data_IF_048208155790
#
_entry.id   IF_048208155790
#
_cell.length_a   1.000
_cell.length_b   1.000
_cell.length_c   1.000
_cell.angle_alpha   90.00
_cell.angle_beta   90.00
_cell.angle_gamma   90.00
#
_symmetry.space_group_name_H-M   'P 1'
#
loop_
_entity.id
_entity.type
_entity.pdbx_description
1 polymer ?
#
# COMPACT_ATOMS: atom_id res chain seq x y z
N UNK A 1 14.18 26.29 -25.27
CA UNK A 1 13.84 26.52 -23.73
C UNK A 1 12.52 25.08 -22.89
N UNK A 2 13.61 24.40 -21.88
CA UNK A 2 12.51 24.17 -21.10
C UNK A 2 11.25 24.51 -20.67
N UNK A 3 9.96 24.19 -20.93
CA UNK A 3 8.93 24.55 -19.60
C UNK A 3 9.46 23.29 -18.60
N UNK A 4 10.28 24.17 -17.33
CA UNK A 4 10.24 24.14 -16.16
C UNK A 4 8.58 23.85 -15.79
N UNK A 5 7.78 22.57 -15.92
CA UNK A 5 6.57 22.51 -14.88
C UNK A 5 7.24 22.52 -13.50
N UNK A 6 6.04 23.08 -13.02
CA UNK A 6 6.02 23.34 -11.74
C UNK A 6 5.45 21.66 -11.18
N UNK A 7 5.62 20.80 -11.71
CA UNK A 7 4.85 19.34 -11.18
C UNK A 7 5.57 19.22 -9.53
N UNK A 8 5.16 19.13 -8.85
CA UNK A 8 5.18 18.93 -7.36
C UNK A 8 5.86 17.43 -7.42
N UNK A 9 7.02 16.99 -7.15
CA UNK A 9 7.77 15.63 -6.77
C UNK A 9 6.31 14.70 -6.42
N UNK A 10 6.81 13.15 -7.35
CA UNK A 10 5.63 12.36 -6.45
C UNK A 10 6.42 12.27 -5.07
N UNK A 11 5.28 12.09 -3.92
CA UNK A 11 5.89 11.95 -2.37
C UNK A 11 5.98 10.50 -2.57
N UNK A 12 7.54 9.96 -1.49
CA UNK A 12 7.74 8.83 -1.30
C UNK A 12 6.94 8.39 -0.03
N UNK A 13 6.23 7.65 0.54
CA UNK A 13 6.39 7.05 2.25
C UNK A 13 6.78 5.92 2.00
N UNK A 14 6.80 5.93 3.59
CA UNK A 14 7.50 4.40 4.08
C UNK A 14 5.95 3.86 4.81
N UNK A 15 5.62 3.03 4.25
CA UNK A 15 4.40 1.64 5.34
C UNK A 15 5.22 1.60 6.53
N UNK A 16 4.51 1.76 7.35
CA UNK A 16 4.33 1.19 8.77
C UNK A 16 4.84 0.05 9.12
N UNK A 17 4.29 -1.00 8.26
CA UNK A 17 4.74 -2.50 7.89
C UNK A 17 6.24 -2.67 7.96
N UNK A 18 6.63 -1.76 7.10
CA UNK A 18 7.78 -2.14 7.19
C UNK A 18 9.08 -2.19 8.17
N UNK A 19 8.33 -1.48 9.34
CA UNK A 19 9.42 -1.61 10.44
C UNK A 19 8.76 -2.69 11.26
N UNK A 20 8.01 -3.94 10.74
CA UNK A 20 7.79 -5.11 11.82
C UNK A 20 8.66 -5.83 12.04
N UNK A 21 9.05 -5.85 13.21
CA UNK A 21 7.78 -6.51 14.50
C UNK A 21 7.90 -5.42 15.61
N UNK A 22 9.08 -4.33 15.00
CA UNK A 22 8.75 -2.45 15.85
C UNK A 22 7.37 -2.02 15.75
N UNK A 23 6.90 -1.04 16.13
CA UNK A 23 5.68 -0.43 16.71
C UNK A 23 5.73 1.06 15.24
N UNK A 24 4.36 1.12 14.99
CA UNK A 24 4.16 2.36 13.81
C UNK A 24 5.38 3.45 14.17
N UNK A 25 5.48 3.90 15.27
CA UNK A 25 5.74 5.14 15.93
C UNK A 25 7.28 4.88 15.33
N UNK A 26 8.14 4.17 15.38
CA UNK A 26 9.34 3.51 14.65
C UNK A 26 9.57 3.68 13.21
N UNK A 27 8.52 3.27 12.53
CA UNK A 27 8.42 4.12 11.33
C UNK A 27 8.59 6.03 11.26
N UNK A 28 7.87 6.32 11.65
CA UNK A 28 7.93 7.72 12.07
C UNK A 28 9.66 8.61 12.04
N UNK A 29 10.09 7.57 12.69
CA UNK A 29 11.30 8.23 13.61
C UNK A 29 12.36 8.00 12.31
N UNK A 30 12.21 6.73 11.41
CA UNK A 30 13.21 6.60 10.79
C UNK A 30 12.87 7.16 9.03
N UNK A 31 11.43 7.59 9.16
CA UNK A 31 11.30 8.12 7.79
C UNK A 31 11.48 9.73 7.79
N UNK A 32 11.69 10.55 9.17
CA UNK A 32 11.98 11.44 9.43
C UNK A 32 13.81 11.29 9.48
N UNK A 33 14.12 10.34 9.83
CA UNK A 33 15.84 10.23 9.87
C UNK A 33 16.38 10.09 8.39
N UNK A 34 15.63 8.88 7.69
CA UNK A 34 16.06 8.93 6.49
C UNK A 34 15.55 10.12 4.86
N UNK A 35 14.65 10.67 5.45
CA UNK A 35 13.98 11.92 4.43
C UNK A 35 13.00 11.44 3.49
N UNK A 36 12.20 10.24 4.51
CA UNK A 36 10.53 9.94 3.54
C UNK A 36 9.91 11.25 3.29
N UNK A 37 9.21 11.43 2.36
CA UNK A 37 8.10 12.36 2.37
C UNK A 37 7.32 12.53 3.35
N UNK A 38 6.32 10.84 3.89
CA UNK A 38 5.62 10.77 4.86
C UNK A 38 5.50 9.21 5.13
N UNK A 39 4.51 8.81 5.78
CA UNK A 39 4.34 8.07 6.37
C UNK A 39 2.66 6.80 5.67
N UNK A 40 3.04 5.53 5.59
CA UNK A 40 1.72 5.03 5.10
C UNK A 40 1.09 4.01 6.54
N UNK A 41 0.19 4.17 7.02
CA UNK A 41 -0.43 3.65 8.45
C UNK A 41 -0.96 2.44 7.77
N UNK A 42 -0.02 1.53 8.49
CA UNK A 42 -1.09 0.06 8.14
C UNK A 42 -1.47 -0.32 8.97
N UNK A 43 -2.60 -0.27 9.42
CA UNK A 43 -3.79 -0.09 11.06
C UNK A 43 -3.93 -1.84 11.23
N UNK A 44 -3.06 -2.32 11.76
CA UNK A 44 -3.28 -3.81 12.20
C UNK A 44 -2.88 -4.03 14.20
N UNK A 45 -2.11 -5.31 14.63
CA UNK A 45 -2.40 -5.59 15.64
C UNK A 45 -1.10 -4.56 16.91
N UNK A 46 -0.89 -3.89 16.34
CA UNK A 46 -0.21 -2.34 16.82
C UNK A 46 -0.83 -1.31 17.86
N UNK A 47 -1.09 -1.46 18.62
CA UNK A 47 -2.23 -0.44 19.12
C UNK A 47 -1.79 0.79 18.82
N UNK A 48 -1.16 1.40 18.60
CA UNK A 48 -0.05 2.50 17.60
C UNK A 48 -0.90 2.95 16.58
N UNK A 49 -1.11 2.22 15.42
CA UNK A 49 -1.51 1.83 14.58
C UNK A 49 -3.23 2.11 14.56
N UNK A 50 -3.80 1.94 15.22
CA UNK A 50 -5.27 1.93 15.69
C UNK A 50 -5.60 2.80 16.70
N UNK A 51 -5.11 3.99 17.00
CA UNK A 51 -4.92 5.39 18.03
C UNK A 51 -4.46 6.33 16.88
N UNK A 52 -5.75 6.69 16.34
CA UNK A 52 -5.50 8.47 15.60
C UNK A 52 -5.04 9.62 16.64
N UNK A 53 -5.19 9.33 17.41
CA UNK A 53 -4.69 10.38 18.27
C UNK A 53 -3.43 10.67 18.78
N UNK A 54 -2.61 9.12 18.58
CA UNK A 54 -1.20 8.43 18.89
C UNK A 54 -0.77 8.71 17.80
N UNK A 55 -0.94 8.38 16.24
CA UNK A 55 -0.69 8.70 14.82
C UNK A 55 -0.57 10.41 15.30
N UNK A 56 -1.48 11.19 15.18
CA UNK A 56 -1.33 12.36 15.11
C UNK A 56 0.13 13.25 15.97
N UNK A 57 0.03 12.37 17.27
CA UNK A 57 0.92 12.92 17.94
C UNK A 57 2.75 12.58 17.60
N UNK A 58 2.45 11.59 16.50
CA UNK A 58 4.10 11.17 16.18
C UNK A 58 4.16 11.98 15.20
N UNK A 59 3.14 12.38 14.35
CA UNK A 59 3.01 13.25 12.71
C UNK A 59 3.91 14.46 13.31
N UNK A 60 3.16 15.15 14.81
CA UNK A 60 3.41 15.99 14.76
C UNK A 60 4.86 16.19 15.83
N UNK A 61 5.04 15.40 16.11
CA UNK A 61 6.99 15.10 17.02
C UNK A 61 7.76 15.04 16.24
N UNK A 62 7.72 14.18 14.74
CA UNK A 62 8.76 13.98 14.00
C UNK A 62 8.21 14.69 12.83
N UNK A 63 7.40 15.57 12.39
CA UNK A 63 7.31 16.31 11.75
C UNK A 63 6.94 15.36 10.02
N UNK A 64 6.38 14.21 9.89
CA UNK A 64 6.40 13.13 8.90
C UNK A 64 4.88 13.05 9.30
N UNK A 65 4.44 13.88 7.87
CA UNK A 65 2.46 13.60 7.71
C UNK A 65 2.32 11.86 7.56
N UNK A 66 0.73 11.93 7.61
CA UNK A 66 0.55 10.60 7.17
C UNK A 66 -0.29 10.65 5.64
N UNK A 67 0.21 10.36 4.68
CA UNK A 67 0.11 10.23 3.36
C UNK A 67 -1.22 9.33 3.32
N UNK A 68 -1.18 8.01 3.26
CA UNK A 68 -1.99 7.24 3.47
C UNK A 68 -2.39 6.14 4.75
N UNK A 69 -3.80 5.88 4.99
CA UNK A 69 -4.53 4.94 5.70
C UNK A 69 -4.39 3.52 5.30
N UNK A 70 -4.04 2.62 5.35
CA UNK A 70 -3.93 0.66 4.98
C UNK A 70 -4.95 0.46 6.09
N UNK A 71 -6.46 0.07 5.26
CA UNK A 71 -7.77 -0.43 6.19
C UNK A 71 -7.27 -2.04 6.83
N UNK A 72 -7.70 -1.96 7.87
CA UNK A 72 -7.17 -3.52 8.11
C UNK A 72 -8.13 -4.41 7.32
N UNK A 73 -7.61 -5.06 6.64
CA UNK A 73 -8.18 -5.75 5.34
C UNK A 73 -7.48 -7.28 5.47
N UNK A 74 -6.72 -7.50 5.95
CA UNK A 74 -6.23 -8.60 6.34
C UNK A 74 -6.72 -9.94 7.00
N UNK A 75 -6.81 -11.64 6.66
CA UNK A 75 -7.12 -11.58 7.54
C UNK A 75 -7.39 -11.60 8.97
N UNK A 76 -6.06 -11.44 9.72
CA UNK A 76 -5.29 -11.33 10.73
C UNK A 76 -5.80 -10.19 11.85
N UNK A 77 -6.66 -9.36 10.89
CA UNK A 77 -7.17 -8.02 11.17
C UNK A 77 -8.65 -8.27 11.29
N UNK A 78 -9.12 -9.10 10.89
CA UNK A 78 -10.60 -8.87 10.39
C UNK A 78 -11.11 -8.54 12.21
N UNK A 79 -11.02 -8.45 13.35
CA UNK A 79 -11.61 -7.90 14.83
C UNK A 79 -10.85 -6.31 15.25
N UNK A 80 -9.66 -6.05 14.06
CA UNK A 80 -9.71 -4.75 14.85
C UNK A 80 -10.30 -4.00 14.67
N UNK A 81 -10.54 -2.53 14.90
CA UNK A 81 -11.93 -1.83 15.03
C UNK A 81 -13.29 -1.91 14.69
N UNK A 82 -13.61 -3.67 14.27
CA UNK A 82 -14.85 -3.91 14.24
C UNK A 82 -14.95 -5.01 13.38
N UNK A 83 -15.74 -6.07 13.67
CA UNK A 83 -15.47 -8.02 13.16
C UNK A 83 -16.79 -7.41 11.58
N UNK A 84 -17.05 -6.11 11.60
CA UNK A 84 -18.24 -5.42 10.18
C UNK A 84 -16.59 -4.86 9.64
N UNK A 85 -16.39 -6.00 8.40
CA UNK A 85 -15.58 -5.03 7.22
C UNK A 85 -16.59 -3.27 6.89
N UNK A 86 -17.18 -3.38 6.63
CA UNK A 86 -18.16 -2.53 6.03
C UNK A 86 -17.70 -0.92 7.43
N UNK A 87 -17.78 -1.60 8.62
CA UNK A 87 -17.60 -0.61 9.28
C UNK A 87 -15.88 -0.43 9.19
N UNK A 88 -14.78 -1.40 9.34
CA UNK A 88 -13.69 -0.86 9.18
C UNK A 88 -13.60 -0.14 8.27
N UNK A 89 -13.69 -0.27 7.18
CA UNK A 89 -14.01 0.76 5.63
C UNK A 89 -14.05 2.32 6.25
N UNK A 90 -15.03 2.57 6.70
CA UNK A 90 -15.57 3.69 6.98
C UNK A 90 -14.58 4.44 8.25
N UNK A 91 -14.43 3.43 8.91
CA UNK A 91 -13.14 4.26 10.55
C UNK A 91 -12.03 4.31 9.70
N UNK A 92 -11.55 3.72 8.55
CA UNK A 92 -10.16 3.95 7.71
C UNK A 92 -10.27 5.46 7.54
N UNK A 93 -11.64 5.50 6.60
CA UNK A 93 -11.95 7.21 6.09
C UNK A 93 -12.16 7.99 7.05
N UNK A 94 -12.54 7.64 8.27
CA UNK A 94 -12.59 8.64 9.49
C UNK A 94 -11.48 8.87 9.80
N UNK A 95 -10.32 7.56 9.91
CA UNK A 95 -8.97 7.94 10.21
C UNK A 95 -8.03 9.13 9.43
N UNK A 96 -8.43 8.88 8.12
CA UNK A 96 -7.35 9.09 7.08
C UNK A 96 -7.88 10.85 7.03
N UNK A 97 -9.02 11.20 7.14
CA UNK A 97 -9.78 12.48 7.26
C UNK A 97 -8.85 13.44 8.75
N UNK A 98 -8.91 12.60 9.69
CA UNK A 98 -8.11 12.98 10.98
C UNK A 98 -7.03 13.04 11.07
N UNK A 99 -6.08 12.61 10.26
CA UNK A 99 -5.10 13.02 10.21
C UNK A 99 -4.58 13.01 8.74
N UNK A 100 -5.26 13.83 8.03
CA UNK A 100 -4.95 14.75 6.66
C UNK A 100 -4.48 14.01 5.43
N UNK A 101 -4.52 12.39 5.84
CA UNK A 101 -4.32 11.62 4.78
C UNK A 101 -5.19 11.56 3.79
N UNK A 102 -4.65 11.16 2.32
CA UNK A 102 -5.26 11.96 0.94
C UNK A 102 -5.76 10.27 0.45
N UNK A 103 -5.34 9.12 1.11
CA UNK A 103 -5.54 7.84 0.24
C UNK A 103 -6.13 6.80 1.62
N UNK A 104 -7.04 5.94 1.19
CA UNK A 104 -7.28 4.90 2.10
C UNK A 104 -6.82 3.69 1.05
N UNK A 105 -5.84 3.05 1.38
CA UNK A 105 -5.92 1.37 0.72
C UNK A 105 -6.81 0.32 1.43
N UNK A 106 -7.05 -0.09 0.60
CA UNK A 106 -8.10 -1.18 1.07
C UNK A 106 -7.56 -2.28 -0.14
N UNK A 107 -8.19 -4.03 0.75
CA UNK A 107 -7.90 -5.40 0.13
C UNK A 107 -9.65 -5.24 -0.78
N UNK A 108 -9.75 -6.19 -1.80
CA UNK A 108 -11.24 -6.70 -2.02
C UNK A 108 -11.32 -7.27 -1.25
N UNK A 109 -12.74 -7.39 -0.90
CA UNK A 109 -13.65 -8.82 0.00
C UNK A 109 -12.98 -9.81 -0.17
N UNK A 110 -12.81 -10.61 0.93
CA UNK A 110 -12.91 -12.11 1.07
C UNK A 110 -14.08 -12.72 0.74
N UNK A 111 -13.87 -13.84 0.22
CA UNK A 111 -15.22 -14.70 -0.83
C UNK A 111 -16.01 -15.36 -0.04
N UNK A 112 -15.90 -15.37 1.33
CA UNK A 112 -17.04 -15.99 2.66
C UNK A 112 -17.68 -14.44 3.08
N UNK A 113 -17.14 -13.41 2.43
CA UNK A 113 -17.73 -11.62 2.62
C UNK A 113 -18.75 -11.68 1.90
N UNK A 114 -20.00 -12.54 1.55
CA UNK A 114 -20.72 -12.31 0.50
C UNK A 114 -21.28 -11.07 0.88
N UNK A 115 -21.78 -10.70 1.54
CA UNK A 115 -23.38 -9.16 1.77
C UNK A 115 -21.83 -8.22 1.27
N UNK A 116 -20.65 -8.05 2.25
CA UNK A 116 -20.00 -7.10 1.89
C UNK A 116 -19.26 -6.98 1.03
N UNK A 117 -19.30 -7.77 -0.30
CA UNK A 117 -18.14 -8.18 -1.64
C UNK A 117 -19.57 -7.92 -2.67
N UNK A 118 -20.89 -7.78 -2.56
CA UNK A 118 -21.89 -7.61 -3.31
C UNK A 118 -22.38 -5.94 -3.27
N UNK A 119 -21.71 -5.33 -2.18
CA UNK A 119 -22.19 -3.97 -1.47
C UNK A 119 -21.19 -3.16 -1.80
N UNK A 120 -19.52 -3.67 -2.32
CA UNK A 120 -18.53 -2.91 -2.01
C UNK A 120 -18.15 -1.91 -2.74
N UNK A 121 -18.26 -2.29 -4.22
CA UNK A 121 -18.19 -1.38 -5.28
C UNK A 121 -18.99 0.00 -4.60
N UNK A 122 -20.56 -0.50 -4.96
CA UNK A 122 -20.96 1.34 -4.05
C UNK A 122 -20.72 1.53 -2.88
N UNK A 123 -19.81 0.75 -1.84
CA UNK A 123 -19.72 1.41 -0.66
C UNK A 123 -18.49 2.41 -0.82
N UNK A 124 -17.74 1.96 -1.73
CA UNK A 124 -16.26 2.64 -2.23
C UNK A 124 -16.96 4.20 -2.56
N UNK A 125 -17.61 3.63 -3.37
CA UNK A 125 -18.23 5.08 -4.46
C UNK A 125 -18.86 6.22 -3.54
N UNK A 126 -19.92 5.71 -2.52
CA UNK A 126 -20.53 6.34 -1.52
C UNK A 126 -19.64 7.19 -0.75
N UNK A 127 -18.73 6.41 -0.36
CA UNK A 127 -17.49 7.07 0.89
C UNK A 127 -16.44 7.94 0.04
N UNK A 128 -16.30 7.71 -0.79
CA UNK A 128 -15.51 8.61 -1.98
C UNK A 128 -16.06 9.80 -2.24
N UNK A 129 -17.41 9.77 -2.64
CA UNK A 129 -17.90 11.13 -3.05
C UNK A 129 -18.28 11.75 -2.01
N UNK A 130 -18.54 11.07 -0.49
CA UNK A 130 -19.35 11.92 0.69
C UNK A 130 -18.24 12.35 1.28
N UNK A 131 -16.55 12.07 1.54
CA UNK A 131 -15.68 11.89 2.29
C UNK A 131 -14.69 13.04 1.67
N UNK A 132 -14.07 12.83 -0.01
CA UNK A 132 -13.46 13.42 -0.88
C UNK A 132 -12.00 12.85 -0.62
N UNK A 133 -11.96 11.48 0.06
CA UNK A 133 -11.01 10.74 0.33
C UNK A 133 -10.69 9.64 -1.14
N UNK A 134 -9.53 9.54 -1.10
CA UNK A 134 -9.17 8.23 -2.47
C UNK A 134 -9.16 6.79 -1.81
N UNK A 135 -9.99 5.83 -1.90
CA UNK A 135 -9.74 4.40 -1.35
C UNK A 135 -9.66 3.58 -3.05
N UNK A 136 -8.14 3.58 -2.82
CA UNK A 136 -7.62 3.06 -3.81
C UNK A 136 -7.55 1.56 -3.00
N UNK A 137 -8.18 0.41 -3.86
CA UNK A 137 -8.30 -1.00 -4.19
C UNK A 137 -6.94 -1.55 -4.68
N UNK A 138 -6.58 -2.45 -3.79
CA UNK A 138 -5.40 -3.13 -4.41
C UNK A 138 -5.40 -4.21 -4.77
N UNK A 139 -4.44 -4.29 -5.85
CA UNK A 139 -4.65 -6.24 -6.65
C UNK A 139 -3.88 -6.68 -5.72
N UNK A 140 -4.33 -8.07 -5.65
CA UNK A 140 -4.37 -8.84 -4.89
C UNK A 140 -3.34 -10.51 -5.49
N UNK A 141 -3.35 -11.77 -4.99
CA UNK A 141 -2.26 -12.59 -5.03
C UNK A 141 -3.29 -13.98 -5.16
N UNK A 142 -3.09 -15.40 -5.67
CA UNK A 142 -3.64 -16.61 -4.93
C UNK A 142 -3.05 -16.87 -3.56
N UNK A 143 -4.01 -17.55 -3.19
CA UNK A 143 -3.26 -17.75 -1.66
C UNK A 143 -2.84 -19.80 -2.01
N UNK A 144 -2.59 -20.23 -1.08
CA UNK A 144 -2.53 -21.63 -1.41
C UNK A 144 -3.79 -22.07 -0.01
N UNK A 145 -4.66 -23.05 -0.29
CA UNK A 145 -5.62 -23.39 0.52
C UNK A 145 -5.00 -24.23 1.64
N UNK A 146 -5.27 -24.07 3.38
CA UNK A 146 -5.10 -25.07 3.47
C UNK A 146 -5.24 -26.68 3.67
N UNK A 147 -4.13 -27.65 3.63
CA UNK A 147 -4.39 -28.92 3.07
C UNK A 147 -4.40 -29.39 2.03
N UNK A 148 -4.21 -27.52 1.11
CA UNK A 148 -3.98 -27.96 -0.40
C UNK A 148 -2.23 -28.65 -0.47
N UNK A 149 -2.26 -29.02 -2.05
CA UNK A 149 -0.63 -29.35 -2.48
C UNK A 149 -0.02 -27.83 -2.67
N UNK A 150 1.59 -28.12 -2.74
CA UNK A 150 2.27 -27.07 -2.89
C UNK A 150 1.87 -26.51 -4.45
N UNK A 151 0.99 -26.97 -5.35
CA UNK A 151 0.37 -26.21 -6.19
C UNK A 151 -0.56 -26.03 -6.49
N UNK A 152 -1.38 -25.90 -5.79
CA UNK A 152 -3.19 -25.89 -5.51
C UNK A 152 -2.57 -24.40 -4.72
N UNK A 153 -3.30 -23.41 -5.92
CA UNK A 153 -3.63 -21.75 -5.50
C UNK A 153 -5.14 -21.73 -5.82
N UNK A 154 -5.55 -20.41 -5.27
CA UNK A 154 -6.95 -20.50 -5.08
C UNK A 154 -7.25 -18.46 -4.60
N UNK A 155 -8.12 -18.05 -5.20
CA UNK A 155 -8.22 -16.58 -4.97
C UNK A 155 -9.02 -16.50 -3.37
N UNK A 156 -8.37 -15.77 -2.63
CA UNK A 156 -9.38 -15.70 -1.39
C UNK A 156 -10.42 -14.53 -1.61
N UNK A 157 -10.07 -13.86 -2.95
CA UNK A 157 -10.67 -12.80 -2.98
C UNK A 157 -11.68 -12.66 -3.97
N UNK A 158 -12.59 -11.70 -4.05
CA UNK A 158 -14.18 -11.35 -4.85
C UNK A 158 -14.06 -9.83 -5.33
N UNK A 159 -14.62 -9.50 -6.48
CA UNK A 159 -15.03 -10.46 -7.51
C UNK A 159 -13.69 -10.99 -8.32
N UNK A 160 -12.59 -10.15 -8.20
CA UNK A 160 -11.11 -11.05 -8.88
C UNK A 160 -9.92 -10.58 -7.37
N UNK A 161 -8.54 -10.65 -8.06
CA UNK A 161 -7.92 -10.58 -7.34
C UNK A 161 -7.52 -9.16 -8.22
N UNK A 162 -7.85 -8.70 -9.31
CA UNK A 162 -7.43 -7.56 -10.70
C UNK A 162 -8.54 -6.68 -10.04
N UNK A 163 -8.29 -5.78 -9.36
CA UNK A 163 -9.61 -4.31 -9.38
C UNK A 163 -10.32 -3.79 -10.47
N UNK A 164 -9.24 -4.09 -11.80
CA UNK A 164 -9.30 -3.42 -12.99
C UNK A 164 -10.97 -4.31 -13.33
N UNK A 165 -10.77 -5.64 -13.16
CA UNK A 165 -12.26 -6.02 -13.55
C UNK A 165 -13.54 -5.92 -13.08
N UNK A 166 -13.50 -4.57 -12.14
CA UNK A 166 -14.75 -4.26 -11.20
C UNK A 166 -14.90 -2.85 -11.97
N UNK A 167 -13.70 -2.10 -12.05
CA UNK A 167 -13.79 -0.15 -12.55
C UNK A 167 -14.37 0.56 -11.24
N UNK A 168 -13.01 0.58 -10.75
CA UNK A 168 -12.82 1.19 -9.28
C UNK A 168 -12.76 2.73 -9.83
N UNK A 169 -12.57 3.79 -9.53
CA UNK A 169 -12.42 4.92 -9.02
C UNK A 169 -10.95 5.34 -8.95
N UNK A 170 -10.38 4.68 -7.82
CA UNK A 170 -8.79 5.01 -7.66
C UNK A 170 -8.26 3.27 -7.56
N UNK A 171 -7.31 2.89 -7.19
CA UNK A 171 -6.42 1.63 -7.50
C UNK A 171 -5.04 1.94 -6.46
N UNK A 172 -4.68 0.90 -5.87
CA UNK A 172 -3.46 0.52 -5.86
C UNK A 172 -2.56 -0.54 -6.27
N UNK A 173 -1.44 -0.03 -6.77
CA UNK A 173 -0.94 -1.11 -7.72
C UNK A 173 0.17 -1.64 -6.55
N UNK A 174 0.66 -3.04 -6.06
CA UNK A 174 0.91 -3.72 -5.56
C UNK A 174 2.09 -4.24 -6.27
N UNK A 175 3.48 -4.44 -6.27
CA UNK A 175 4.67 -4.64 -6.94
C UNK A 175 4.74 -6.71 -6.53
N UNK A 176 4.96 -6.52 -4.96
CA UNK A 176 5.09 -8.04 -4.40
C UNK A 176 3.94 -9.02 -4.69
N UNK A 177 2.33 -8.40 -4.87
CA UNK A 177 1.20 -9.18 -4.95
C UNK A 177 1.49 -9.50 -6.55
N UNK A 178 1.74 -8.67 -7.33
CA UNK A 178 2.24 -8.90 -8.97
C UNK A 178 2.70 -9.99 -9.14
N UNK A 179 3.99 -9.53 -8.49
CA UNK A 179 5.29 -11.38 -8.34
C UNK A 179 4.90 -12.63 -8.25
N UNK A 180 3.68 -12.19 -6.87
CA UNK A 180 3.34 -13.56 -6.24
C UNK A 180 1.93 -14.32 -6.92
N UNK A 181 0.95 -13.08 -7.93
CA UNK A 181 0.36 -13.89 -8.58
C UNK A 181 0.61 -14.18 -10.38
N UNK A 182 2.34 -13.99 -10.67
CA UNK A 182 2.24 -13.93 -11.87
C UNK A 182 1.92 -12.81 -13.05
N UNK A 183 1.61 -11.75 -12.67
CA UNK A 183 0.57 -11.09 -12.95
C UNK A 183 1.83 -9.86 -13.94
N UNK A 184 2.10 -9.17 -14.71
CA UNK A 184 2.37 -8.57 -15.79
C UNK A 184 2.41 -7.29 -14.86
N UNK A 185 3.61 -6.50 -14.12
CA UNK A 185 3.10 -5.24 -13.32
C UNK A 185 3.03 -4.44 -14.09
N UNK A 186 3.66 -4.18 -15.57
CA UNK A 186 3.44 -3.10 -16.57
C UNK A 186 2.04 -3.02 -17.11
N UNK A 187 1.72 -4.06 -17.76
CA UNK A 187 0.42 -3.91 -18.36
C UNK A 187 -0.90 -3.76 -17.17
N UNK A 188 -0.68 -4.48 -15.71
CA UNK A 188 -1.74 -3.84 -14.97
C UNK A 188 -1.81 -2.06 -14.89
N UNK A 189 -0.22 -1.54 -14.24
CA UNK A 189 -0.74 -0.52 -14.43
C UNK A 189 -1.21 0.09 -15.65
N UNK A 190 -1.05 -0.10 -16.76
CA UNK A 190 -1.84 0.43 -17.76
C UNK A 190 -3.28 0.62 -17.76
N UNK A 191 -3.78 -0.97 -17.35
CA UNK A 191 -5.28 -0.88 -17.03
C UNK A 191 -5.85 -0.04 -16.09
N UNK A 192 -5.29 0.06 -14.74
CA UNK A 192 -4.91 1.13 -13.80
C UNK A 192 -5.41 2.59 -14.43
N UNK A 193 -4.54 2.94 -15.51
CA UNK A 193 -4.69 4.22 -16.00
C UNK A 193 -4.35 5.39 -15.11
N UNK A 194 -5.39 6.23 -15.24
CA UNK A 194 -5.79 7.85 -14.61
C UNK A 194 -6.26 7.43 -13.13
N UNK A 195 -6.62 6.31 -12.76
CA UNK A 195 -7.35 5.55 -11.56
C UNK A 195 -5.93 4.88 -10.94
N UNK A 196 -4.77 5.13 -11.32
CA UNK A 196 -3.45 4.23 -10.04
C UNK A 196 -3.15 5.53 -9.66
N UNK A 197 -3.38 5.80 -8.23
CA UNK A 197 -3.33 6.67 -7.67
C UNK A 197 -2.40 6.02 -6.19
N UNK A 198 -1.71 5.00 -6.29
CA UNK A 198 -1.00 4.66 -5.04
C UNK A 198 -0.59 3.44 -5.55
N UNK A 199 0.97 3.28 -5.21
CA UNK A 199 1.99 2.03 -5.26
C UNK A 199 2.45 1.76 -3.87
N UNK A 200 2.33 0.49 -3.62
CA UNK A 200 3.30 -0.16 -2.50
C UNK A 200 4.32 -0.78 -3.49
N UNK A 201 5.25 -0.18 -3.53
CA UNK A 201 6.79 -0.09 -4.21
C UNK A 201 7.60 -1.45 -3.34
N UNK A 202 7.62 -2.68 -3.53
CA UNK A 202 8.52 -3.54 -3.28
C UNK A 202 7.91 -4.45 -4.67
N UNK A 203 9.27 -5.62 -4.31
CA UNK A 203 10.12 -6.31 -5.31
C UNK A 203 9.50 -8.05 -4.82
N UNK A 204 9.79 -8.84 -5.76
CA UNK A 204 9.45 -10.16 -5.61
C UNK A 204 10.35 -11.37 -6.90
N UNK A 205 10.33 -12.18 -6.23
CA UNK A 205 10.80 -13.45 -7.46
C UNK A 205 10.10 -14.02 -8.12
N UNK A 206 8.89 -13.88 -8.12
CA UNK A 206 7.70 -14.54 -8.99
C UNK A 206 7.44 -15.91 -7.85
N UNK A 207 8.06 -16.16 -7.14
CA UNK A 207 7.35 -16.94 -6.21
C UNK A 207 6.28 -16.98 -5.83
N UNK A 208 5.18 -18.15 -5.46
CA UNK A 208 3.87 -18.04 -5.03
C UNK A 208 3.30 -16.97 -3.67
N UNK A 209 4.36 -16.37 -3.00
CA UNK A 209 4.69 -15.96 -1.63
C UNK A 209 4.50 -14.24 -2.02
N UNK A 210 3.74 -13.78 -0.91
CA UNK A 210 4.08 -11.85 -1.17
C UNK A 210 5.43 -11.93 -0.39
N UNK A 211 6.55 -11.35 -0.87
CA UNK A 211 7.98 -11.63 -0.24
C UNK A 211 8.02 -9.77 -0.08
N UNK A 212 7.93 -9.15 -0.37
CA UNK A 212 7.96 -7.48 -0.29
C UNK A 212 9.65 -7.12 -0.04
N UNK A 213 10.29 -7.68 -0.81
CA UNK A 213 12.00 -7.31 -1.03
C UNK A 213 11.84 -5.84 -1.70
N UNK A 214 12.78 -5.56 -0.93
CA UNK A 214 13.69 -4.07 -1.63
C UNK A 214 13.68 -4.18 -3.23
N UNK A 215 13.55 -3.23 -3.25
CA UNK A 215 13.48 -2.66 -4.99
C UNK A 215 14.54 -2.75 -5.22
N UNK A 216 14.79 -3.70 -6.88
CA UNK A 216 15.77 -4.03 -7.86
C UNK A 216 16.47 -5.47 -6.92
N UNK A 217 16.00 -6.15 -5.89
CA UNK A 217 16.45 -7.81 -5.45
C UNK A 217 15.64 -8.50 -5.35
N UNK A 218 14.48 -8.63 -7.04
CA UNK A 218 14.05 -9.21 -7.12
C UNK A 218 13.54 -8.94 -8.73
N UNK A 219 12.70 -9.55 -9.27
CA UNK A 219 12.26 -9.82 -10.83
C UNK A 219 11.11 -8.86 -11.62
N UNK A 220 10.49 -8.18 -10.36
CA UNK A 220 9.62 -6.59 -10.83
C UNK A 220 10.42 -5.92 -11.61
N UNK A 221 9.57 -5.05 -12.76
CA UNK A 221 10.41 -3.82 -13.12
C UNK A 221 9.82 -3.04 -12.44
N UNK A 222 10.51 -2.64 -11.35
CA UNK A 222 10.04 -1.50 -10.14
C UNK A 222 11.02 -0.56 -11.09
N UNK A 223 12.13 -0.76 -11.63
CA UNK A 223 12.49 0.27 -12.13
C UNK A 223 11.70 1.47 -13.39
N UNK A 224 11.19 0.81 -14.12
CA UNK A 224 10.98 0.81 -15.89
C UNK A 224 9.42 1.34 -15.03
N UNK A 225 8.40 0.94 -14.04
CA UNK A 225 7.36 1.12 -13.62
C UNK A 225 7.87 3.05 -13.45
N UNK A 226 8.19 3.04 -12.42
CA UNK A 226 8.53 4.45 -11.67
C UNK A 226 8.58 5.76 -12.90
N UNK A 227 9.88 5.26 -13.95
CA UNK A 227 10.21 6.01 -15.26
C UNK A 227 8.98 6.45 -16.38
N UNK A 228 8.05 5.01 -15.95
CA UNK A 228 6.58 4.93 -16.79
C UNK A 228 6.11 6.32 -15.99
N UNK A 229 5.66 6.02 -14.78
CA UNK A 229 4.61 7.37 -14.24
C UNK A 229 5.28 8.54 -14.19
N UNK A 230 6.07 8.63 -14.15
CA UNK A 230 6.64 10.13 -14.07
C UNK A 230 6.78 10.40 -15.42
N UNK A 231 6.96 9.27 -16.84
CA UNK A 231 6.87 10.04 -18.23
C UNK A 231 5.09 10.36 -18.29
N UNK A 232 4.66 9.93 -17.66
CA UNK A 232 2.81 10.14 -18.09
C UNK A 232 2.23 10.85 -16.95
N UNK A 233 3.08 11.56 -16.11
CA UNK A 233 2.59 12.68 -15.12
C UNK A 233 1.91 12.12 -14.15
N UNK A 234 2.01 10.47 -13.49
CA UNK A 234 1.99 10.88 -12.42
C UNK A 234 1.36 11.56 -10.98
N UNK A 235 0.41 11.39 -10.83
CA UNK A 235 0.02 12.76 -9.67
C UNK A 235 0.09 11.85 -8.07
N UNK A 236 -0.19 10.33 -7.93
CA UNK A 236 -0.36 9.67 -7.12
C UNK A 236 1.11 9.86 -6.32
N UNK A 237 0.87 8.93 -5.38
CA UNK A 237 2.08 8.91 -4.35
C UNK A 237 2.74 7.23 -3.98
N UNK A 238 3.93 6.64 -3.76
CA UNK A 238 4.58 5.76 -3.95
C UNK A 238 4.64 5.97 -2.23
N UNK A 239 4.49 4.29 -1.78
CA UNK A 239 5.05 4.27 -0.54
C UNK A 239 5.96 2.90 -0.54
N UNK A 240 6.96 2.57 -0.26
CA UNK A 240 7.93 1.63 0.44
C UNK A 240 7.34 0.73 1.33
N UNK A 241 7.27 -0.49 0.85
CA UNK A 241 6.26 -1.60 1.44
C UNK A 241 7.29 -2.55 1.86
N UNK A 242 8.25 -2.67 1.88
CA UNK A 242 9.55 -3.58 2.30
C UNK A 242 9.70 -4.46 3.77
N UNK A 243 9.62 -6.06 3.38
CA UNK A 243 9.74 -6.64 4.80
C UNK A 243 11.45 -6.72 5.09
N UNK A 244 11.49 -5.67 6.44
CA UNK A 244 12.22 -6.13 7.53
C UNK A 244 12.50 -7.13 8.48
N UNK A 245 11.13 -8.03 8.60
CA UNK A 245 11.31 -8.93 9.50
C UNK A 245 12.26 -9.97 10.04
N UNK A 246 13.35 -10.19 8.93
CA UNK A 246 14.11 -10.68 9.11
C UNK A 246 15.31 -10.30 9.08
N UNK A 247 15.64 -8.99 9.25
CA UNK A 247 16.72 -8.28 9.26
C UNK A 247 17.50 -8.25 10.83
N UNK A 248 18.47 -8.67 11.32
CA UNK A 248 19.06 -9.26 12.70
C UNK A 248 19.24 -7.55 13.14
N UNK A 249 19.49 -6.92 12.87
CA UNK A 249 20.35 -6.04 13.22
C UNK A 249 19.46 -4.53 13.23
N UNK A 250 19.47 -3.36 13.90
CA UNK A 250 18.83 -2.43 13.24
C UNK A 250 19.06 -1.37 12.33
N UNK A 251 20.53 -1.80 12.37
CA UNK A 251 21.47 -1.06 11.22
C UNK A 251 21.15 -1.67 9.87
N UNK A 252 21.13 -2.79 9.90
CA UNK A 252 20.50 -3.69 8.61
C UNK A 252 18.89 -2.74 7.83
N UNK A 253 18.56 -2.92 8.70
CA UNK A 253 16.41 -2.26 8.89
C UNK A 253 17.19 -0.57 8.34
N UNK A 254 17.44 -0.03 9.03
CA UNK A 254 18.18 1.37 7.98
C UNK A 254 18.81 1.53 6.98
N UNK A 255 19.79 0.27 6.54
CA UNK A 255 20.43 0.20 5.03
C UNK A 255 19.19 -0.04 3.83
N UNK A 256 18.64 -1.04 4.54
CA UNK A 256 17.02 -1.70 3.89
C UNK A 256 16.32 -0.73 3.24
N UNK A 257 15.57 -0.04 4.33
CA UNK A 257 14.75 1.28 3.92
C UNK A 257 15.83 2.36 2.95
N UNK A 258 16.77 2.83 3.53
CA UNK A 258 17.42 4.00 2.89
C UNK A 258 17.95 3.31 1.45
N UNK A 259 18.24 2.33 1.38
CA UNK A 259 18.39 1.65 -0.26
C UNK A 259 17.03 1.98 -0.85
N UNK A 260 16.33 1.20 -0.15
CA UNK A 260 14.49 1.26 -1.13
C UNK A 260 14.32 2.67 -1.26
N UNK A 261 14.65 3.50 -0.77
CA UNK A 261 13.97 5.29 -0.69
C UNK A 261 15.06 5.54 -1.94
N UNK A 262 16.03 5.43 -1.74
CA UNK A 262 17.20 5.83 -2.23
C UNK A 262 17.07 5.37 -4.24
N UNK A 263 16.84 4.53 -4.40
CA UNK A 263 16.34 3.30 -5.50
C UNK A 263 14.93 3.94 -6.19
N UNK A 264 13.63 4.39 -5.41
CA UNK A 264 12.79 4.95 -5.76
C UNK A 264 12.98 6.38 -6.24
N UNK A 265 13.31 7.21 -5.66
CA UNK A 265 13.96 8.39 -5.71
C UNK A 265 15.00 9.02 -6.97
N UNK A 266 15.92 8.22 -7.54
CA UNK A 266 16.59 7.93 -8.52
C UNK A 266 15.85 7.98 -9.69
N UNK A 267 14.90 6.96 -9.67
CA UNK A 267 13.91 6.54 -10.74
C UNK A 267 12.80 7.08 -10.88
N UNK A 268 12.15 8.00 -10.36
CA UNK A 268 11.84 9.31 -10.15
C UNK A 268 12.03 10.77 -10.58
N UNK A 269 13.46 10.45 -10.69
CA UNK A 269 14.33 11.55 -11.09
C UNK A 269 14.08 12.81 -10.04
N UNK A 270 14.77 12.61 -8.85
CA UNK A 270 14.58 13.07 -7.56
C UNK A 270 15.80 13.02 -6.56
#
# INVERSE_FOLDING_TARGET
>A
MARVTDEQPVPVGLSTASVWPLKAGTAFELAAELGYDGVEVMVWADPVSQDVTALRRWSRRTGVPVLSVHSPSLLITQRIWSPDPAVRLRMSVDAALELGARTVVVHPPFRWQRRYGDGFGDLVAELEESSGVEIAVENMFKVRPPGGSKNSRVSAFRPSIDPTDVGFRHYTLDLSHTAAAEMDALALAQRMGDGLSHVHLADGTGVPKDEHLVPGRGGQPCAELLEKLVSNGFSGQIVLEINTRHVVTAAQRVRDLAEALLFARFHLGQ
#
